data_IF_039094074529
#
_entry.id   IF_039094074529
#
_cell.length_a   1.000
_cell.length_b   1.000
_cell.length_c   1.000
_cell.angle_alpha   90.00
_cell.angle_beta   90.00
_cell.angle_gamma   90.00
#
_symmetry.space_group_name_H-M   'P 1'
#
loop_
_entity.id
_entity.type
_entity.pdbx_description
1 polymer ?
#
# COMPACT_ATOMS: atom_id res chain seq x y z
N UNK A 1 -7.19 -0.95 -22.97
CA UNK A 1 -5.76 -1.39 -22.32
C UNK A 1 -5.90 -1.45 -20.75
N UNK A 2 -5.22 -2.02 -20.36
CA UNK A 2 -4.87 -2.33 -18.73
C UNK A 2 -5.10 -0.62 -17.90
N UNK A 3 -4.63 0.09 -18.18
CA UNK A 3 -4.95 1.59 -17.87
C UNK A 3 -6.62 1.88 -17.60
N UNK A 4 -7.20 1.89 -18.68
CA UNK A 4 -8.51 1.96 -19.07
C UNK A 4 -9.13 1.30 -17.96
N UNK A 5 -8.58 -0.22 -17.76
CA UNK A 5 -9.54 -1.06 -16.87
C UNK A 5 -9.40 -1.02 -15.55
N UNK A 6 -8.28 -0.97 -15.30
CA UNK A 6 -8.12 -0.65 -13.60
C UNK A 6 -7.89 0.74 -13.34
N UNK A 7 -8.16 1.67 -13.91
CA UNK A 7 -8.30 2.83 -13.50
C UNK A 7 -10.15 3.42 -12.39
N UNK A 8 -10.73 2.97 -13.17
CA UNK A 8 -12.42 3.00 -12.34
C UNK A 8 -11.93 2.41 -10.88
N UNK A 9 -10.97 1.22 -10.73
CA UNK A 9 -10.62 0.30 -9.46
C UNK A 9 -10.13 1.24 -8.65
N UNK A 10 -8.97 2.12 -8.91
CA UNK A 10 -7.91 2.71 -8.54
C UNK A 10 -8.60 3.71 -7.87
N UNK A 11 -9.42 4.65 -8.95
CA UNK A 11 -10.21 5.75 -8.22
C UNK A 11 -11.21 5.67 -7.30
N UNK A 12 -11.79 4.35 -7.34
CA UNK A 12 -12.44 3.86 -5.82
C UNK A 12 -11.85 3.64 -4.53
N UNK A 13 -10.94 3.12 -5.03
CA UNK A 13 -9.98 2.73 -3.51
C UNK A 13 -9.95 3.95 -3.41
N UNK A 14 -8.74 4.90 -3.91
CA UNK A 14 -8.24 6.37 -3.47
C UNK A 14 -9.86 7.34 -3.16
N UNK A 15 -10.80 7.06 -3.36
CA UNK A 15 -11.82 7.89 -2.72
C UNK A 15 -12.43 7.35 -1.12
N UNK A 16 -12.39 5.91 -1.65
CA UNK A 16 -12.60 5.48 -0.21
C UNK A 16 -11.68 5.65 0.97
N UNK A 17 -10.24 5.51 0.40
CA UNK A 17 -9.23 6.64 1.72
C UNK A 17 -9.39 7.76 1.85
N UNK A 18 -9.78 8.81 0.56
CA UNK A 18 -10.29 10.14 0.90
C UNK A 18 -11.53 10.47 1.74
N UNK A 19 -12.21 9.16 1.68
CA UNK A 19 -13.84 9.40 2.69
C UNK A 19 -13.65 9.09 3.75
N UNK A 20 -12.85 7.83 4.22
CA UNK A 20 -12.69 7.59 5.69
C UNK A 20 -11.10 8.53 6.40
N UNK A 21 -10.84 9.37 5.73
CA UNK A 21 -9.78 10.33 6.63
C UNK A 21 -9.94 11.83 5.59
N UNK A 22 -11.24 12.44 5.82
CA UNK A 22 -11.52 13.56 5.07
C UNK A 22 -10.26 14.89 5.13
N UNK A 23 -9.93 15.16 6.50
CA UNK A 23 -8.81 15.90 6.73
C UNK A 23 -8.13 15.84 6.19
N UNK A 24 -7.65 14.99 5.70
CA UNK A 24 -6.05 14.51 4.24
C UNK A 24 -6.57 14.91 2.97
N UNK A 25 -5.41 15.71 2.21
CA UNK A 25 -5.94 15.74 0.81
C UNK A 25 -6.19 14.58 0.24
N UNK A 26 -6.68 14.85 -0.55
CA UNK A 26 -7.04 13.29 -1.77
C UNK A 26 -5.55 13.47 -2.53
N UNK A 27 -4.92 14.30 -2.52
CA UNK A 27 -3.24 13.84 -3.22
C UNK A 27 -2.58 13.16 -2.49
N UNK A 28 -2.78 12.88 -1.34
CA UNK A 28 -2.28 12.00 0.43
C UNK A 28 -2.40 10.73 -0.13
N UNK A 29 -3.83 10.60 -0.48
CA UNK A 29 -4.81 9.25 -0.09
C UNK A 29 -3.59 8.82 -1.80
N UNK A 30 -4.37 9.30 -2.81
CA UNK A 30 -3.54 8.72 -4.40
C UNK A 30 -1.51 8.71 -3.82
N UNK A 31 -1.09 9.56 -3.48
CA UNK A 31 0.20 9.22 -3.06
C UNK A 31 0.34 7.53 -2.02
N UNK A 32 -0.65 7.21 -0.99
CA UNK A 32 -1.07 6.24 -0.01
C UNK A 32 -1.33 5.04 -0.87
N UNK A 33 -2.14 4.78 -1.90
CA UNK A 33 -2.35 3.78 -2.98
C UNK A 33 -1.35 3.40 -3.69
N UNK A 34 -0.47 4.30 -4.28
CA UNK A 34 0.08 4.21 -5.53
C UNK A 34 1.48 3.26 -4.48
N UNK A 35 1.68 3.52 -3.24
CA UNK A 35 2.54 2.85 -2.35
C UNK A 35 2.39 1.64 -1.97
N UNK A 36 1.12 1.43 -1.71
CA UNK A 36 0.30 0.18 -1.50
C UNK A 36 0.65 -0.80 -2.40
N UNK A 37 0.28 0.05 -3.34
CA UNK A 37 -0.25 -1.22 -4.71
C UNK A 37 1.48 -1.46 -5.13
N UNK A 38 2.07 -0.52 -5.03
CA UNK A 38 3.87 -0.77 -5.42
C UNK A 38 4.15 -1.62 -4.41
N UNK A 39 3.72 -1.63 -2.85
CA UNK A 39 4.84 -2.92 -2.27
C UNK A 39 3.63 -4.02 -2.20
N UNK A 40 2.77 -4.28 -2.58
CA UNK A 40 2.05 -5.44 -2.88
C UNK A 40 2.64 -6.18 -4.04
N UNK A 41 2.85 -5.32 -5.10
CA UNK A 41 3.14 -6.47 -6.35
C UNK A 41 4.24 -6.79 -6.37
N UNK A 42 5.17 -5.55 -5.78
CA UNK A 42 6.47 -5.99 -5.43
C UNK A 42 6.85 -7.24 -4.78
N UNK A 43 5.96 -7.74 -3.74
CA UNK A 43 5.92 -8.57 -2.75
C UNK A 43 5.50 -10.03 -3.64
N UNK A 44 4.41 -9.70 -4.46
CA UNK A 44 4.12 -10.88 -5.10
C UNK A 44 5.04 -11.17 -6.51
N UNK A 45 5.71 -10.36 -6.69
CA UNK A 45 6.64 -10.70 -7.74
C UNK A 45 8.52 -11.07 -7.91
N UNK A 46 8.54 -10.27 -6.75
CA UNK A 46 9.90 -10.20 -6.50
C UNK A 46 10.47 -11.20 -5.00
N UNK A 47 12.04 -12.44 -5.62
CA UNK A 47 12.06 -13.27 -4.92
C UNK A 47 13.44 -12.73 -4.00
N UNK A 48 13.79 -12.20 -4.38
CA UNK A 48 15.15 -11.66 -4.00
C UNK A 48 15.39 -11.84 -2.61
N UNK A 49 14.58 -11.42 -1.81
CA UNK A 49 14.40 -11.01 -0.16
C UNK A 49 15.54 -12.07 0.37
N UNK A 50 14.86 -13.41 0.19
CA UNK A 50 15.80 -14.62 0.50
C UNK A 50 17.08 -14.87 0.38
N UNK A 51 17.82 -14.17 -0.86
CA UNK A 51 19.24 -13.68 -0.98
C UNK A 51 19.58 -12.54 -0.28
N UNK A 52 19.02 -11.82 -0.28
CA UNK A 52 19.02 -10.25 0.38
C UNK A 52 19.38 -10.68 1.83
N UNK A 53 18.28 -11.54 2.30
CA UNK A 53 18.31 -11.21 4.08
C UNK A 53 19.37 -12.45 4.35
N UNK A 54 19.93 -12.92 3.63
CA UNK A 54 20.82 -14.39 3.98
C UNK A 54 20.64 -15.51 4.34
N UNK A 55 19.21 -15.70 3.96
CA UNK A 55 18.66 -16.94 4.21
C UNK A 55 17.36 -16.51 5.45
N UNK A 56 17.88 -15.66 5.96
CA UNK A 56 17.19 -15.19 7.41
C UNK A 56 15.03 -15.00 6.90
N UNK A 57 14.73 -15.01 5.78
CA UNK A 57 13.59 -14.98 4.82
C UNK A 57 13.43 -15.74 4.07
N UNK A 58 12.27 -16.31 3.66
CA UNK A 58 11.63 -16.91 2.62
C UNK A 58 10.43 -16.83 2.36
N UNK A 59 11.08 -16.79 0.74
CA UNK A 59 9.95 -16.18 -0.26
C UNK A 59 8.62 -16.82 -0.13
N UNK A 60 7.52 -16.33 -0.13
CA UNK A 60 5.95 -16.44 0.25
C UNK A 60 5.71 -16.97 1.53
N UNK A 61 6.50 -16.57 2.60
CA UNK A 61 6.51 -16.74 4.04
C UNK A 61 4.76 -16.45 4.58
N UNK A 62 3.79 -17.22 4.89
CA UNK A 62 2.52 -16.45 5.49
C UNK A 62 2.97 -15.86 6.46
N UNK A 63 3.45 -15.89 6.91
CA UNK A 63 3.59 -14.74 7.94
C UNK A 63 3.71 -13.72 7.33
N UNK A 64 4.45 -13.48 5.94
CA UNK A 64 4.97 -12.27 5.17
C UNK A 64 3.99 -11.42 4.68
N UNK A 65 2.94 -12.07 4.87
CA UNK A 65 1.54 -11.34 4.37
C UNK A 65 0.85 -10.33 5.09
N UNK A 66 1.03 -11.23 6.66
CA UNK A 66 0.62 -10.37 8.02
C UNK A 66 1.75 -8.99 8.22
N UNK A 67 2.89 -9.32 8.24
CA UNK A 67 3.68 -7.95 7.96
C UNK A 67 3.64 -6.93 6.98
N UNK A 68 2.85 -7.48 5.89
CA UNK A 68 2.81 -6.26 4.70
C UNK A 68 1.92 -5.96 5.60
N UNK A 69 0.79 -6.31 5.74
CA UNK A 69 -0.80 -5.34 5.85
C UNK A 69 -0.59 -4.87 6.92
N UNK A 70 0.59 -4.82 7.76
CA UNK A 70 0.61 -4.19 9.09
C UNK A 70 1.54 -3.32 8.55
N UNK A 71 2.44 -3.17 7.87
CA UNK A 71 3.58 -2.00 6.86
C UNK A 71 2.58 -1.03 6.75
N UNK A 72 1.74 -1.83 5.73
CA UNK A 72 0.58 -0.77 4.25
C UNK A 72 -0.40 -0.25 5.57
N UNK A 73 -0.62 -0.64 6.34
CA UNK A 73 -1.44 -0.03 7.44
C UNK A 73 -0.67 1.39 8.15
N UNK A 74 0.19 0.87 8.92
CA UNK A 74 0.86 1.85 9.61
C UNK A 74 0.92 3.15 8.54
N UNK A 75 1.38 2.96 7.06
CA UNK A 75 1.89 3.45 5.93
C UNK A 75 1.31 4.17 5.77
N UNK A 76 -0.47 3.71 5.78
CA UNK A 76 -1.21 4.80 5.32
C UNK A 76 -1.80 5.57 6.51
N UNK A 77 -2.05 5.18 7.50
CA UNK A 77 -2.05 5.91 8.75
C UNK A 77 -1.35 7.69 8.90
N UNK A 78 -0.08 6.95 8.52
CA UNK A 78 0.83 8.09 8.91
C UNK A 78 0.47 9.18 7.88
N UNK A 79 0.13 8.70 6.43
CA UNK A 79 0.00 9.87 5.55
C UNK A 79 -1.30 10.24 5.65
N UNK A 80 -2.33 9.54 5.89
CA UNK A 80 -3.50 9.73 6.27
C UNK A 80 -4.63 10.37 7.52
N UNK A 81 -3.57 11.47 8.55
CA UNK A 81 -3.98 11.57 9.56
C UNK A 81 -5.41 11.75 9.66
N UNK A 82 -5.75 11.31 11.09
CA UNK A 82 -7.41 11.27 11.26
C UNK A 82 -7.97 13.01 11.72
N UNK A 83 -6.94 13.70 12.01
CA UNK A 83 -7.03 15.64 12.30
C UNK A 83 -5.69 16.07 11.39
N UNK A 84 -6.38 17.24 10.52
CA UNK A 84 -5.38 17.98 9.82
C UNK A 84 -4.14 18.78 10.72
N UNK A 85 -3.26 19.01 10.39
CA UNK A 85 -1.99 19.17 11.17
C UNK A 85 -2.43 21.15 11.31
N UNK A 86 -2.35 21.34 12.52
CA UNK A 86 -2.81 22.82 12.82
C UNK A 86 -1.84 23.66 12.45
#
# INVERSE_FOLDING_TARGET
MLVDYFDPLAHAFIDALHAARPGAPRAQAAWAYQFTIGALLHHLIDHRVERLSHGTNTSHDPQAASLLIHFMTAGIAALLPVHPPT
#
